data_IF_655931262413
#
_entry.id   IF_655931262413
#
_cell.length_a   1.000
_cell.length_b   1.000
_cell.length_c   1.000
_cell.angle_alpha   90.00
_cell.angle_beta   90.00
_cell.angle_gamma   90.00
#
_symmetry.space_group_name_H-M   'P 1'
#
loop_
_entity.id
_entity.type
_entity.pdbx_description
1 polymer ?
#
# COMPACT_ATOMS: atom_id res chain seq x y z
N UNK A 1 -15.91 7.87 26.32
CA UNK A 1 -16.11 7.36 24.93
C UNK A 1 -14.89 7.36 24.51
N UNK A 2 -14.07 6.99 23.78
CA UNK A 2 -12.97 6.54 22.95
C UNK A 2 -13.35 6.87 21.66
N UNK A 3 -13.01 8.18 21.49
CA UNK A 3 -13.39 8.31 19.57
C UNK A 3 -11.78 7.59 18.69
N UNK A 4 -12.43 6.47 18.07
CA UNK A 4 -11.37 5.97 17.11
C UNK A 4 -11.16 6.74 16.44
N UNK A 5 -9.67 6.41 16.33
CA UNK A 5 -8.67 7.59 14.84
C UNK A 5 -10.11 7.31 13.87
N UNK A 6 -10.54 8.52 13.31
CA UNK A 6 -11.37 8.74 12.60
C UNK A 6 -10.88 8.35 10.79
N UNK A 7 -9.50 8.01 11.06
CA UNK A 7 -8.95 7.23 9.78
C UNK A 7 -8.81 6.26 9.56
N UNK A 8 -8.94 5.62 10.48
CA UNK A 8 -8.95 3.73 10.70
C UNK A 8 -10.55 3.23 11.32
N UNK A 9 -11.42 2.73 10.61
CA UNK A 9 -12.26 2.55 10.72
C UNK A 9 -13.31 1.46 10.02
N UNK A 10 -14.46 0.55 10.96
CA UNK A 10 -14.85 -0.21 10.13
C UNK A 10 -15.44 -0.17 8.88
N UNK A 11 -15.66 -1.31 7.85
CA UNK A 11 -16.63 -0.96 6.56
C UNK A 11 -18.25 -1.17 7.54
N UNK A 12 -19.09 -1.55 6.23
CA UNK A 12 -20.69 -1.48 6.22
C UNK A 12 -20.93 -3.35 7.44
N UNK A 13 -20.13 -3.96 7.71
CA UNK A 13 -20.71 -5.01 7.84
C UNK A 13 -19.38 -5.35 8.92
N UNK A 14 -18.62 -4.03 9.78
CA UNK A 14 -18.23 -4.71 10.45
C UNK A 14 -16.82 -4.68 10.70
N UNK A 15 -15.87 -4.99 9.74
CA UNK A 15 -14.86 -5.10 9.60
C UNK A 15 -13.16 -4.16 9.69
N UNK A 16 -12.57 -4.70 10.69
CA UNK A 16 -12.04 -3.40 11.55
C UNK A 16 -10.66 -3.69 10.73
N UNK A 17 -9.32 -3.00 10.08
CA UNK A 17 -8.27 -2.95 9.68
C UNK A 17 -7.55 -3.60 10.84
N UNK A 18 -6.76 -5.00 10.56
CA UNK A 18 -5.50 -5.68 11.05
C UNK A 18 -4.54 -5.06 10.77
N UNK A 19 -3.53 -4.10 11.31
CA UNK A 19 -2.17 -3.53 10.89
C UNK A 19 -1.91 -3.99 12.08
N UNK A 20 0.05 -4.27 11.73
CA UNK A 20 0.83 -4.84 12.52
C UNK A 20 1.57 -3.24 13.33
N UNK A 21 1.84 -3.50 14.72
CA UNK A 21 2.35 -2.31 15.27
C UNK A 21 3.68 -1.82 14.91
N UNK A 22 4.33 -2.68 14.24
CA UNK A 22 5.83 -2.03 13.59
C UNK A 22 5.06 -1.15 12.19
N UNK A 23 4.32 -1.55 11.71
CA UNK A 23 3.66 -0.29 10.52
C UNK A 23 3.81 1.06 11.16
N UNK A 24 4.18 1.67 10.11
CA UNK A 24 3.77 3.34 10.02
C UNK A 24 2.06 3.49 9.26
N UNK A 25 1.06 4.25 9.71
CA UNK A 25 0.57 4.58 8.47
C UNK A 25 0.20 6.01 9.08
N UNK A 26 0.37 7.04 8.41
CA UNK A 26 0.11 8.55 8.33
C UNK A 26 -1.15 9.00 8.53
N UNK A 27 -1.18 9.90 9.81
CA UNK A 27 -2.04 10.37 10.25
C UNK A 27 -3.24 10.69 9.09
N UNK A 28 -3.13 10.61 7.93
CA UNK A 28 -4.03 11.72 7.16
C UNK A 28 -4.26 10.30 6.17
N UNK A 29 -3.85 9.38 6.10
CA UNK A 29 -4.17 8.17 5.58
C UNK A 29 -5.36 7.31 5.67
N UNK A 30 -6.41 6.67 4.75
CA UNK A 30 -7.73 6.33 4.95
C UNK A 30 -7.66 5.02 4.98
N UNK A 31 -7.76 4.28 6.02
CA UNK A 31 -7.70 3.10 5.91
C UNK A 31 -9.00 1.88 6.56
N UNK A 32 -9.77 1.65 5.37
CA UNK A 32 -11.75 1.36 5.59
C UNK A 32 -11.47 0.05 5.82
N UNK A 33 -12.44 -0.62 7.09
CA UNK A 33 -12.27 -2.33 6.17
C UNK A 33 -11.87 -3.38 6.15
N UNK A 34 -11.92 -4.38 5.80
CA UNK A 34 -11.58 -5.37 5.75
C UNK A 34 -9.81 -5.38 5.33
N UNK A 35 -9.17 -4.88 5.61
CA UNK A 35 -7.55 -4.53 5.40
C UNK A 35 -7.04 -4.91 6.35
N UNK A 36 -5.56 -5.99 5.82
CA UNK A 36 -4.90 -6.55 6.48
C UNK A 36 -3.51 -5.68 6.26
N UNK A 37 -2.59 -4.91 6.94
CA UNK A 37 -1.53 -4.86 6.90
C UNK A 37 -0.43 -4.73 7.77
N UNK A 38 0.57 -6.03 7.27
CA UNK A 38 1.50 -6.93 7.80
C UNK A 38 2.71 -6.18 8.20
N UNK A 39 3.75 -6.64 8.83
CA UNK A 39 4.78 -5.48 9.30
C UNK A 39 5.99 -5.09 8.25
N UNK A 40 6.37 -4.20 8.96
CA UNK A 40 7.34 -3.11 8.52
C UNK A 40 7.03 -2.17 7.03
N UNK A 41 5.59 -2.38 7.07
CA UNK A 41 4.77 -1.61 6.04
C UNK A 41 4.72 0.31 6.35
N UNK A 42 5.24 0.94 5.31
CA UNK A 42 5.02 2.02 5.05
C UNK A 42 3.65 2.43 4.33
N UNK A 43 2.66 3.42 4.71
CA UNK A 43 1.52 4.03 4.07
C UNK A 43 2.04 5.84 4.63
N UNK A 44 2.12 6.25 3.65
CA UNK A 44 2.37 7.71 3.22
C UNK A 44 0.88 8.86 3.36
N UNK A 45 1.22 9.91 3.67
CA UNK A 45 0.13 10.87 3.28
C UNK A 45 -1.07 10.51 1.89
N UNK A 46 -2.36 11.25 2.45
CA UNK A 46 -3.58 10.90 1.51
C UNK A 46 -3.30 9.62 1.14
N UNK A 47 -3.07 8.36 1.48
CA UNK A 47 -2.73 7.18 0.53
C UNK A 47 -4.33 6.73 1.48
N UNK A 48 -5.22 6.12 0.43
CA UNK A 48 -6.71 5.36 0.75
C UNK A 48 -6.71 4.60 0.37
N UNK A 49 -6.58 3.22 1.59
CA UNK A 49 -7.54 2.07 1.11
C UNK A 49 -8.36 1.17 1.52
N UNK A 50 -9.23 0.57 0.66
CA UNK A 50 -10.68 0.79 1.27
C UNK A 50 -11.04 -0.64 0.95
N UNK A 51 -11.63 -1.51 1.63
CA UNK A 51 -12.42 -3.16 1.79
C UNK A 51 -13.62 -2.43 2.37
N UNK A 52 -14.47 -2.41 1.28
CA UNK A 52 -16.02 -2.23 1.93
C UNK A 52 -16.62 -2.74 1.13
N UNK A 53 -16.74 -3.45 0.02
CA UNK A 53 -17.88 -3.39 -1.19
C UNK A 53 -18.39 -5.43 -0.79
N UNK A 54 -19.76 -5.23 -0.62
CA UNK A 54 -19.82 -6.77 -0.67
C UNK A 54 -20.21 -7.29 -1.46
N UNK A 55 -19.42 -8.56 -1.68
CA UNK A 55 -19.79 -9.44 -2.46
C UNK A 55 -21.27 -9.94 -2.48
N UNK A 56 -21.54 -11.01 -3.56
CA UNK A 56 -23.01 -11.91 -3.48
C UNK A 56 -23.09 -12.40 -2.40
N UNK A 57 -22.09 -12.90 -1.53
CA UNK A 57 -22.01 -13.97 -0.11
C UNK A 57 -22.62 -12.61 0.60
N UNK A 58 -22.28 -11.57 0.78
CA UNK A 58 -23.00 -10.82 1.79
C UNK A 58 -21.40 -10.10 2.45
N UNK A 59 -20.41 -11.02 2.28
CA UNK A 59 -19.10 -10.74 2.87
C UNK A 59 -18.11 -9.26 2.05
N UNK A 60 -17.24 -8.80 2.25
CA UNK A 60 -16.21 -8.54 1.76
C UNK A 60 -14.86 -8.62 2.18
N UNK A 61 -14.24 -9.24 0.75
CA UNK A 61 -13.27 -9.71 0.39
C UNK A 61 -11.89 -8.82 1.15
N UNK A 62 -10.83 -9.79 1.78
CA UNK A 62 -9.88 -8.34 1.96
C UNK A 62 -8.96 -7.64 0.80
N UNK A 63 -8.39 -7.12 1.59
CA UNK A 63 -7.24 -6.04 1.15
C UNK A 63 -5.60 -6.72 1.84
N UNK A 64 -4.78 -7.13 1.10
CA UNK A 64 -3.47 -7.28 2.10
C UNK A 64 -2.97 -6.90 1.64
N UNK A 65 -1.97 -6.24 1.89
CA UNK A 65 -0.63 -5.66 2.58
C UNK A 65 0.52 -6.46 2.78
N UNK A 66 1.54 -6.93 2.02
CA UNK A 66 2.02 -7.83 2.64
C UNK A 66 3.65 -7.30 3.17
N UNK A 67 4.47 -7.86 3.94
CA UNK A 67 5.39 -7.46 4.87
C UNK A 67 6.84 -6.31 3.73
N UNK A 68 6.54 -5.57 4.34
CA UNK A 68 7.82 -3.87 4.15
C UNK A 68 6.89 -3.70 2.93
N UNK A 69 5.92 -3.24 2.82
CA UNK A 69 5.65 -3.06 1.87
C UNK A 69 5.61 -1.33 1.63
N UNK A 70 5.84 -0.76 0.81
CA UNK A 70 5.82 0.88 0.55
C UNK A 70 4.73 1.74 -0.21
N UNK A 71 3.79 1.73 0.29
CA UNK A 71 2.40 2.86 0.00
C UNK A 71 2.80 4.25 0.19
N UNK A 72 3.51 5.12 -1.15
CA UNK A 72 3.77 6.17 -1.11
C UNK A 72 2.14 7.68 -1.05
N UNK A 73 2.23 8.54 -1.06
CA UNK A 73 1.36 9.72 -0.89
C UNK A 73 0.10 9.77 -2.08
N UNK A 74 -0.91 9.75 -1.76
CA UNK A 74 -1.89 9.76 -2.68
C UNK A 74 -2.53 8.48 -2.55
N UNK A 75 -2.13 7.03 -2.71
CA UNK A 75 -1.56 6.05 -3.49
C UNK A 75 -3.67 5.29 -3.41
N UNK A 76 -4.13 5.23 -3.68
CA UNK A 76 -5.31 4.36 -3.80
C UNK A 76 -5.47 2.99 -4.22
N UNK A 77 -6.09 2.64 -3.02
CA UNK A 77 -6.27 0.45 -3.23
C UNK A 77 -7.86 0.58 -2.97
N UNK A 78 -8.52 -0.26 -3.49
CA UNK A 78 -9.68 -0.68 -3.76
C UNK A 78 -9.98 -1.39 -4.44
N UNK A 79 -11.15 -2.33 -4.30
CA UNK A 79 -11.51 -3.75 -5.09
C UNK A 79 -12.90 -3.75 -5.27
N UNK A 80 -13.34 -4.17 -6.44
CA UNK A 80 -14.74 -4.43 -7.02
C UNK A 80 -15.46 -5.24 -5.30
N UNK A 81 -16.93 -5.90 -5.83
CA UNK A 81 -17.66 -6.23 -4.62
C UNK A 81 -16.89 -7.18 -4.97
N UNK A 82 -16.68 -8.35 -3.12
CA UNK A 82 -16.09 -9.55 -3.42
C UNK A 82 -14.87 -10.12 -4.00
N UNK A 83 -13.80 -8.99 -4.33
CA UNK A 83 -12.52 -9.26 -5.03
C UNK A 83 -11.90 -8.72 -4.14
N UNK A 84 -10.34 -9.48 -4.27
CA UNK A 84 -9.26 -9.18 -3.31
C UNK A 84 -8.06 -8.57 -3.89
N UNK A 85 -7.63 -7.50 -3.30
CA UNK A 85 -6.14 -7.06 -3.61
C UNK A 85 -5.28 -7.88 -2.60
N UNK A 86 -4.39 -8.43 -3.32
CA UNK A 86 -2.68 -8.91 -2.84
C UNK A 86 -1.83 -8.00 -3.01
N UNK A 87 -0.66 -7.35 -2.31
CA UNK A 87 0.28 -6.71 -2.66
C UNK A 87 1.48 -7.30 -1.97
N UNK A 88 2.45 -7.78 -2.62
CA UNK A 88 3.68 -9.09 -2.14
C UNK A 88 4.75 -8.13 -1.48
N UNK A 89 5.21 -8.80 -1.06
CA UNK A 89 6.64 -7.98 0.16
C UNK A 89 7.54 -7.21 -0.76
N UNK A 90 8.06 -6.01 -0.27
CA UNK A 90 9.02 -5.23 -0.80
C UNK A 90 8.34 -4.51 -1.93
N UNK A 91 7.52 -4.70 -2.11
CA UNK A 91 6.86 -3.67 -3.26
C UNK A 91 6.65 -2.39 -3.17
N UNK A 92 6.84 -1.49 -4.17
CA UNK A 92 6.83 -0.27 -4.11
C UNK A 92 5.38 0.22 -4.83
N UNK A 93 4.15 0.64 -3.92
CA UNK A 93 3.55 1.58 -4.89
C UNK A 93 3.67 3.16 -4.34
N UNK A 94 3.68 3.70 -5.67
CA UNK A 94 4.52 5.20 -5.54
C UNK A 94 3.24 6.19 -5.73
N UNK A 95 3.40 6.99 -5.88
CA UNK A 95 2.59 8.61 -5.68
C UNK A 95 1.88 8.69 -6.58
N UNK A 96 0.61 8.42 -6.15
CA UNK A 96 -1.03 8.62 -6.59
C UNK A 96 -1.15 7.47 -7.52
N UNK A 97 -0.44 6.48 -7.38
CA UNK A 97 -0.69 5.25 -8.00
C UNK A 97 -2.01 4.66 -7.69
N UNK A 98 -2.65 3.89 -8.58
CA UNK A 98 -4.53 3.23 -8.30
C UNK A 98 -3.99 2.00 -8.52
N UNK A 99 -4.72 0.75 -7.80
CA UNK A 99 -4.81 -0.37 -7.81
C UNK A 99 -6.19 -0.64 -7.57
N UNK A 100 -6.90 -0.96 -8.53
CA UNK A 100 -8.20 -1.50 -8.67
C UNK A 100 -8.40 -2.88 -8.41
N UNK A 101 -8.98 -3.66 -7.80
CA UNK A 101 -8.73 -4.98 -7.96
C UNK A 101 -10.40 -5.73 -8.31
N UNK A 102 -9.84 -7.26 -9.21
CA UNK A 102 -8.96 -8.00 -8.76
C UNK A 102 -7.83 -7.59 -8.56
N UNK A 103 -6.78 -7.78 -7.91
CA UNK A 103 -5.39 -7.49 -8.25
C UNK A 103 -4.38 -8.65 -7.50
N UNK A 104 -3.36 -8.88 -8.01
CA UNK A 104 -2.29 -9.91 -7.29
C UNK A 104 -1.09 -9.56 -7.51
N UNK A 105 -0.23 -8.24 -6.48
CA UNK A 105 1.31 -8.13 -7.51
C UNK A 105 1.61 -8.87 -6.56
N UNK A 106 2.62 -9.34 -7.39
CA UNK A 106 4.02 -10.04 -6.92
C UNK A 106 5.02 -9.06 -5.50
N UNK A 107 6.01 -10.01 -5.51
CA UNK A 107 7.39 -9.32 -4.38
C UNK A 107 7.97 -8.16 -5.31
N UNK A 108 8.72 -7.52 -4.71
CA UNK A 108 10.01 -6.92 -5.55
C UNK A 108 9.48 -5.92 -6.68
N UNK A 109 8.17 -5.91 -6.63
CA UNK A 109 7.22 -4.66 -7.97
C UNK A 109 7.61 -3.29 -7.39
N UNK A 110 8.01 -2.31 -8.54
CA UNK A 110 7.96 -1.05 -8.63
C UNK A 110 6.93 -0.33 -9.32
N UNK A 111 5.81 0.04 -9.07
CA UNK A 111 4.49 0.59 -9.41
C UNK A 111 4.98 2.57 -9.47
N UNK A 112 5.32 2.93 -11.02
CA UNK A 112 5.93 4.36 -10.57
C UNK A 112 5.12 5.21 -10.51
N UNK A 113 5.10 6.58 -10.09
CA UNK A 113 3.81 7.34 -9.76
C UNK A 113 3.33 7.71 -11.16
N UNK A 114 1.50 7.47 -10.56
CA UNK A 114 0.36 7.52 -10.92
C UNK A 114 0.44 6.67 -12.21
N UNK A 115 0.46 5.33 -12.34
CA UNK A 115 0.44 4.24 -12.53
C UNK A 115 -1.16 3.65 -12.33
N UNK A 116 -1.87 2.81 -13.29
CA UNK A 116 -3.31 2.87 -13.12
C UNK A 116 -3.20 1.31 -13.13
N UNK A 117 -3.69 -0.10 -12.43
CA UNK A 117 -3.94 -0.90 -12.44
C UNK A 117 -5.43 -1.43 -12.25
N UNK A 118 -5.54 -2.43 -13.35
CA UNK A 118 -6.87 -2.32 -13.38
C UNK A 118 -7.33 -4.17 -13.61
N UNK A 119 -7.37 -4.48 -12.60
CA UNK A 119 -8.26 -6.16 -12.63
C UNK A 119 -6.83 -6.90 -13.45
N UNK A 120 -5.35 -6.93 -12.61
CA UNK A 120 -4.32 -7.54 -12.76
C UNK A 120 -3.25 -8.18 -12.19
N UNK A 121 -2.62 -9.47 -13.15
CA UNK A 121 -1.98 -10.08 -11.87
C UNK A 121 -0.43 -9.93 -12.92
N UNK A 122 0.18 -9.33 -11.58
CA UNK A 122 1.68 -8.89 -11.80
C UNK A 122 2.34 -9.96 -11.02
N UNK A 123 3.32 -10.94 -11.76
CA UNK A 123 4.53 -11.57 -10.79
C UNK A 123 5.60 -10.93 -10.23
N UNK A 124 6.47 -11.53 -10.05
CA UNK A 124 7.93 -10.83 -9.28
C UNK A 124 8.39 -9.47 -9.76
N UNK A 125 8.94 -9.15 -9.70
CA UNK A 125 10.18 -7.98 -10.13
C UNK A 125 9.66 -7.11 -11.24
N UNK A 126 8.40 -6.72 -11.40
CA UNK A 126 8.08 -6.14 -12.08
C UNK A 126 7.76 -4.64 -12.43
N UNK A 127 8.20 -3.52 -13.42
CA UNK A 127 8.69 -2.23 -13.41
C UNK A 127 7.59 -1.85 -13.78
N UNK A 128 6.37 -1.09 -13.77
CA UNK A 128 5.28 -0.37 -14.09
C UNK A 128 5.68 1.02 -14.26
N UNK A 129 5.67 1.25 -15.53
CA UNK A 129 6.01 2.57 -15.99
C UNK A 129 5.23 3.77 -15.54
N UNK A 130 6.27 5.15 -15.20
CA UNK A 130 5.46 6.35 -14.27
C UNK A 130 4.04 6.40 -15.52
N UNK A 131 2.89 7.06 -15.10
CA UNK A 131 1.71 7.25 -16.05
C UNK A 131 0.90 5.42 -16.63
N UNK A 132 1.49 4.83 -17.01
CA UNK A 132 1.11 3.78 -17.38
C UNK A 132 -0.07 3.13 -16.78
N UNK A 133 -0.32 1.92 -17.72
CA UNK A 133 -2.16 1.81 -17.49
C UNK A 133 -1.91 0.36 -17.91
N UNK A 134 -2.25 -0.61 -16.56
CA UNK A 134 -2.06 -2.06 -17.05
C UNK A 134 -3.96 -2.30 -16.75
N UNK A 135 -4.66 -3.42 -17.86
CA UNK A 135 -6.12 -3.81 -17.34
C UNK A 135 -6.14 -5.40 -18.03
N UNK A 136 -7.02 -5.99 -17.16
CA UNK A 136 -7.26 -7.10 -17.19
C UNK A 136 -6.10 -8.34 -18.40
N UNK A 137 -4.77 -7.69 -17.45
CA UNK A 137 -3.70 -9.07 -18.29
C UNK A 137 -2.77 -9.25 -17.19
N UNK A 138 -2.13 -10.14 -17.22
CA UNK A 138 -1.19 -11.38 -16.56
C UNK A 138 0.14 -10.74 -17.18
N UNK A 139 1.26 -9.78 -16.17
CA UNK A 139 2.48 -9.45 -16.83
C UNK A 139 3.54 -10.57 -16.06
N UNK A 140 4.36 -11.34 -16.95
CA UNK A 140 5.28 -12.35 -16.42
C UNK A 140 6.08 -11.51 -15.04
N UNK A 141 7.01 -12.39 -14.46
CA UNK A 141 8.14 -11.78 -14.03
C UNK A 141 9.11 -11.29 -14.63
N UNK A 142 9.52 -10.18 -14.09
CA UNK A 142 10.73 -9.28 -14.41
C UNK A 142 10.56 -8.20 -15.64
N UNK A 143 9.11 -8.44 -15.67
CA UNK A 143 8.72 -7.81 -17.01
C UNK A 143 8.54 -5.87 -16.79
N UNK A 144 9.16 -5.28 -17.81
CA UNK A 144 9.29 -3.85 -17.70
C UNK A 144 8.33 -3.00 -18.55
N UNK A 145 7.17 -2.75 -17.99
CA UNK A 145 6.30 -1.53 -18.64
C UNK A 145 6.61 -0.11 -19.22
N UNK A 146 6.15 0.28 -20.34
CA UNK A 146 6.87 1.67 -20.40
C UNK A 146 6.43 2.94 -19.81
N UNK A 147 6.80 4.32 -19.27
CA UNK A 147 6.20 4.84 -19.61
C UNK A 147 5.28 5.42 -19.80
N UNK A 148 3.54 5.65 -19.75
CA UNK A 148 2.29 6.14 -20.29
C UNK A 148 1.99 5.50 -21.35
N UNK A 149 2.38 4.00 -21.32
CA UNK A 149 2.28 2.95 -21.88
C UNK A 149 0.66 2.19 -21.64
N UNK A 150 -0.46 1.65 -22.28
CA UNK A 150 -1.53 1.14 -22.25
C UNK A 150 -1.51 -0.08 -22.59
N UNK A 151 -1.37 -0.91 -21.52
CA UNK A 151 -1.23 -2.66 -21.52
C UNK A 151 -2.62 -3.07 -21.56
N UNK A 152 -3.35 -4.33 -22.10
CA UNK A 152 -4.73 -4.41 -22.22
C UNK A 152 -5.01 -5.97 -22.60
N UNK A 153 -3.89 -5.90 -23.72
CA UNK A 153 -3.81 -7.15 -24.13
C UNK A 153 -2.72 -8.28 -24.28
N UNK A 154 -2.72 -9.76 -24.54
CA UNK A 154 -1.28 -10.37 -24.60
C UNK A 154 -0.66 -9.66 -25.24
N UNK A 155 -0.73 -9.33 -26.63
CA UNK A 155 0.49 -8.96 -27.35
C UNK A 155 1.28 -8.39 -26.96
N UNK A 156 0.91 -6.72 -26.63
CA UNK A 156 0.89 -5.89 -25.27
C UNK A 156 2.19 -6.26 -24.47
N UNK A 157 1.66 -7.26 -24.01
CA UNK A 157 2.54 -8.07 -23.48
C UNK A 157 3.44 -8.54 -23.71
N UNK A 158 3.72 -9.33 -24.90
CA UNK A 158 4.58 -9.90 -25.48
C UNK A 158 5.77 -9.18 -26.16
N UNK A 159 5.37 -7.99 -26.42
CA UNK A 159 6.06 -6.85 -27.04
C UNK A 159 6.98 -5.94 -25.95
N UNK A 160 6.96 -6.57 -25.01
CA UNK A 160 7.93 -5.49 -23.48
C UNK A 160 8.74 -6.37 -23.17
N UNK A 161 9.99 -5.68 -22.69
CA UNK A 161 11.17 -6.20 -22.57
C UNK A 161 11.36 -6.45 -20.89
N UNK A 162 12.78 -7.05 -20.37
CA UNK A 162 12.84 -7.49 -19.07
C UNK A 162 13.41 -6.29 -18.06
N UNK A 163 12.94 -6.14 -17.12
CA UNK A 163 14.01 -5.10 -16.31
C UNK A 163 15.48 -5.07 -16.25
N UNK A 164 15.89 -3.92 -16.22
CA UNK A 164 17.53 -4.45 -16.20
C UNK A 164 17.99 -4.78 -14.96
N UNK A 165 19.45 -4.98 -14.88
CA UNK A 165 19.99 -5.13 -13.37
C UNK A 165 20.39 -3.52 -12.64
N UNK A 166 20.35 -2.54 -13.52
CA UNK A 166 20.59 -1.17 -13.25
C UNK A 166 18.60 -0.99 -12.59
N UNK A 167 17.62 -1.20 -13.36
CA UNK A 167 16.54 -0.73 -12.98
C UNK A 167 15.97 -1.63 -11.47
N UNK A 168 16.41 -2.46 -11.69
CA UNK A 168 16.53 -3.47 -10.31
C UNK A 168 17.26 -2.79 -8.94
N UNK A 169 18.60 -2.32 -9.39
CA UNK A 169 18.96 -1.33 -8.58
C UNK A 169 18.51 -0.12 -7.87
N UNK A 170 17.96 0.91 -8.79
CA UNK A 170 16.53 1.51 -8.40
C UNK A 170 15.27 1.83 -7.66
N UNK A 171 14.84 -0.19 -7.94
CA UNK A 171 13.72 0.05 -7.16
C UNK A 171 14.37 -0.60 -5.68
N UNK A 172 15.20 -0.78 -5.45
CA UNK A 172 15.51 -1.65 -4.16
C UNK A 172 15.98 -0.21 -3.41
N UNK A 173 16.92 0.88 -4.07
CA UNK A 173 16.99 2.05 -3.61
C UNK A 173 15.84 2.70 -3.00
N UNK A 174 14.82 2.91 -3.71
CA UNK A 174 13.30 3.50 -3.52
C UNK A 174 12.86 3.12 -2.04
N UNK A 175 12.91 1.45 -2.58
CA UNK A 175 12.37 0.74 -1.13
C UNK A 175 13.39 0.80 0.45
N UNK A 176 14.39 1.11 -0.12
CA UNK A 176 15.32 0.84 1.29
C UNK A 176 15.18 2.28 1.73
N UNK A 177 15.17 3.45 1.10
CA UNK A 177 15.18 4.82 1.39
C UNK A 177 13.82 4.95 2.16
N UNK A 178 12.44 4.39 1.54
CA UNK A 178 11.53 4.50 2.50
C UNK A 178 11.46 4.13 3.68
N UNK A 179 11.79 2.63 3.71
CA UNK A 179 11.62 1.73 4.80
C UNK A 179 12.91 2.58 6.20
N UNK A 180 13.87 3.31 5.25
CA UNK A 180 14.81 4.36 6.21
C UNK A 180 13.83 5.28 6.96
N UNK A 181 12.79 5.80 5.95
CA UNK A 181 11.59 7.01 6.36
C UNK A 181 10.82 6.50 7.38
N UNK A 182 10.30 5.59 7.10
CA UNK A 182 9.20 4.78 8.47
C UNK A 182 10.09 4.79 9.67
N UNK A 183 11.47 4.48 9.83
CA UNK A 183 11.84 3.81 11.32
C UNK A 183 12.32 5.22 11.58
N UNK A 184 12.16 6.80 11.06
CA UNK A 184 12.74 7.86 11.12
C UNK A 184 11.23 8.31 11.99
N UNK A 185 10.42 8.48 11.29
CA UNK A 185 8.84 8.55 11.96
C UNK A 185 8.36 7.96 13.24
N UNK A 186 8.74 6.52 13.13
CA UNK A 186 8.31 5.77 14.21
C UNK A 186 9.35 6.23 15.44
N UNK A 187 10.75 6.60 15.39
CA UNK A 187 11.38 7.54 16.52
C UNK A 187 10.90 8.64 16.98
N UNK A 188 10.76 9.58 15.79
CA UNK A 188 10.23 10.47 16.24
C UNK A 188 8.46 10.43 16.59
N UNK A 189 7.95 9.66 16.31
CA UNK A 189 6.49 9.55 16.97
C UNK A 189 6.83 8.99 18.78
N UNK A 190 7.19 7.76 18.87
CA UNK A 190 8.07 7.59 20.32
C UNK A 190 8.32 8.45 21.01
N UNK A 191 9.58 9.53 20.29
CA UNK A 191 9.80 10.56 21.35
C UNK A 191 8.83 11.47 21.82
N UNK A 192 8.30 11.84 20.91
CA UNK A 192 6.28 12.49 21.23
C UNK A 192 5.78 12.28 22.44
N UNK A 193 5.29 10.75 22.16
CA UNK A 193 4.37 9.81 22.78
C UNK A 193 5.63 9.91 24.36
N UNK A 194 6.64 9.82 24.91
CA UNK A 194 7.05 9.81 25.81
C UNK A 194 7.26 11.39 26.43
N UNK A 195 7.65 12.28 25.71
CA UNK A 195 7.91 13.69 26.02
C UNK A 195 6.14 13.80 26.90
N UNK A 196 5.59 13.64 26.47
CA UNK A 196 3.70 13.49 26.50
C UNK A 196 3.43 12.96 28.25
N UNK A 197 4.15 11.77 28.19
CA UNK A 197 3.94 11.16 29.52
C UNK A 197 4.28 11.52 30.43
N UNK A 198 5.80 12.10 30.39
CA UNK A 198 6.55 12.57 31.53
C UNK A 198 5.66 14.28 32.03
N UNK A 199 5.26 14.48 30.79
CA UNK A 199 4.15 16.44 30.89
C UNK A 199 3.06 15.92 31.59
N UNK A 200 2.35 14.90 31.97
CA UNK A 200 1.32 14.35 31.87
C UNK A 200 1.15 13.99 33.44
N UNK A 201 2.58 13.09 33.94
CA UNK A 201 2.82 12.98 35.17
C UNK A 201 3.51 13.93 35.87
N UNK A 202 3.71 15.04 35.53
CA UNK A 202 4.40 16.13 36.25
C UNK A 202 3.71 17.12 36.76
N UNK A 203 2.18 17.12 35.51
CA UNK A 203 1.11 18.13 35.98
C UNK A 203 0.09 17.06 36.96
N UNK A 204 0.13 16.24 36.95
CA UNK A 204 -0.75 15.57 37.49
C UNK A 204 0.19 15.46 39.10
N UNK A 205 1.61 15.34 39.48
CA UNK A 205 2.28 15.53 40.61
C UNK A 205 2.00 16.87 41.19
N UNK A 206 1.44 17.92 40.43
CA UNK A 206 1.35 19.24 40.56
C UNK A 206 -0.25 19.73 41.52
N UNK A 207 -1.00 18.92 41.06
CA UNK A 207 -2.24 18.97 41.18
C UNK A 207 -3.38 18.42 42.76
N UNK A 208 -2.13 17.45 42.92
CA UNK A 208 -2.33 16.81 44.22
C UNK A 208 -1.24 16.62 45.73
#
# INVERSE_FOLDING_TARGET
MTTLPYNIRPNLVGDYPEIDQSALIDPSAQIIGHVKIAKDVFVGPLAVIRADQRGPDGKVAPIRIEEEVNIQDGVIIHSDAGASVTIGPKTSVTHGAIVHGPCSIGRECFLAPRTVLYKVTLEDHIWVGMGAIAKLVTLPAFTRVPAGSVIRERPEVLGLRLVTDAEREYMKEVWAANSRLRMDYLELRNKAESIRSLTAEKTAKRMG
#
